data_IF_247782598936
#
_entry.id   IF_247782598936
#
_cell.length_a   1.000
_cell.length_b   1.000
_cell.length_c   1.000
_cell.angle_alpha   90.00
_cell.angle_beta   90.00
_cell.angle_gamma   90.00
#
_symmetry.space_group_name_H-M   'P 1'
#
loop_
_entity.id
_entity.type
_entity.pdbx_description
1 polymer ?
#
# COMPACT_ATOMS: atom_id res chain seq x y z
N UNK A 1 -13.98 35.75 -47.84
CA UNK A 1 -14.98 35.72 -48.18
C UNK A 1 -14.92 34.79 -49.60
N UNK A 2 -14.64 35.20 -50.53
CA UNK A 2 -14.40 34.98 -51.91
C UNK A 2 -13.60 33.65 -52.29
N UNK A 3 -12.48 33.80 -51.58
CA UNK A 3 -11.46 32.81 -51.73
C UNK A 3 -11.74 31.30 -50.86
N UNK A 4 -12.07 31.93 -49.64
CA UNK A 4 -13.21 30.23 -49.21
C UNK A 4 -13.94 29.72 -49.61
N UNK A 5 -14.76 30.47 -50.88
CA UNK A 5 -16.50 30.27 -51.27
C UNK A 5 -15.65 29.29 -52.57
N UNK A 6 -14.70 30.16 -53.00
CA UNK A 6 -13.95 29.39 -54.44
C UNK A 6 -13.26 27.81 -54.20
N UNK A 7 -12.67 27.50 -52.89
CA UNK A 7 -12.07 26.52 -52.22
C UNK A 7 -13.36 25.67 -52.12
N UNK A 8 -14.31 25.65 -51.31
CA UNK A 8 -15.17 24.92 -50.93
C UNK A 8 -15.78 24.50 -52.20
N UNK A 9 -16.07 25.45 -53.00
CA UNK A 9 -16.74 25.28 -54.77
C UNK A 9 -16.13 24.11 -55.43
N UNK A 10 -14.45 23.97 -54.84
CA UNK A 10 -13.63 23.08 -56.32
C UNK A 10 -12.95 22.59 -55.52
N UNK A 11 -12.73 22.09 -54.07
CA UNK A 11 -11.60 21.24 -53.60
C UNK A 11 -11.56 20.15 -53.78
N UNK A 12 -13.16 19.52 -54.28
CA UNK A 12 -13.59 17.93 -54.47
C UNK A 12 -13.18 17.98 -55.86
N UNK A 13 -12.88 18.50 -56.88
CA UNK A 13 -12.91 18.58 -58.16
C UNK A 13 -11.53 18.88 -58.95
N UNK A 14 -11.18 18.23 -60.40
CA UNK A 14 -10.19 18.43 -61.15
C UNK A 14 -9.43 19.83 -61.16
N UNK A 15 -10.36 20.83 -60.75
CA UNK A 15 -9.15 22.31 -60.20
C UNK A 15 -9.01 22.42 -59.03
N UNK A 16 -9.05 21.57 -58.08
CA UNK A 16 -8.53 21.35 -56.41
C UNK A 16 -7.16 22.22 -56.53
N UNK A 17 -6.14 21.81 -57.30
CA UNK A 17 -4.28 22.84 -57.44
C UNK A 17 -4.94 23.50 -57.91
N UNK A 18 -5.42 24.09 -58.60
CA UNK A 18 -5.48 25.64 -58.80
C UNK A 18 -6.16 26.44 -57.67
N UNK A 19 -7.21 26.13 -57.40
CA UNK A 19 -7.83 26.93 -55.71
C UNK A 19 -6.63 26.74 -54.75
N UNK A 20 -5.86 25.36 -54.75
CA UNK A 20 -4.93 25.37 -53.31
C UNK A 20 -3.36 26.28 -53.51
N UNK A 21 -3.39 27.04 -54.92
CA UNK A 21 -2.46 28.00 -55.21
C UNK A 21 -2.90 29.62 -54.45
N UNK A 22 -3.98 29.51 -54.17
CA UNK A 22 -4.88 30.74 -53.39
C UNK A 22 -4.98 30.48 -52.16
N UNK A 23 -5.25 29.35 -51.31
CA UNK A 23 -5.97 28.97 -50.33
C UNK A 23 -5.57 27.28 -49.28
N UNK A 24 -5.82 27.73 -48.15
CA UNK A 24 -5.38 26.60 -47.92
C UNK A 24 -6.16 26.19 -46.61
N UNK A 25 -7.08 25.48 -46.09
CA UNK A 25 -8.05 25.11 -44.99
C UNK A 25 -7.10 24.98 -43.80
N UNK A 26 -7.35 25.68 -42.70
CA UNK A 26 -7.15 24.97 -41.38
C UNK A 26 -6.67 23.33 -41.03
N UNK A 27 -6.28 23.25 -40.44
CA UNK A 27 -6.23 21.76 -39.88
C UNK A 27 -7.39 21.79 -38.70
N UNK A 28 -7.40 20.35 -38.70
CA UNK A 28 -8.64 20.21 -37.90
C UNK A 28 -8.39 19.39 -36.83
N UNK A 29 -8.39 19.48 -35.56
CA UNK A 29 -8.07 19.48 -34.13
C UNK A 29 -8.99 18.13 -34.13
N UNK A 30 -8.74 16.92 -33.50
CA UNK A 30 -9.68 15.93 -33.20
C UNK A 30 -10.28 16.39 -31.74
N UNK A 31 -9.86 16.90 -30.64
CA UNK A 31 -10.11 17.25 -29.58
C UNK A 31 -10.48 18.94 -29.33
N UNK A 32 -11.82 18.83 -28.34
CA UNK A 32 -11.77 20.48 -28.59
C UNK A 32 -11.18 21.13 -27.18
N UNK A 33 -11.29 22.29 -27.58
CA UNK A 33 -10.22 22.67 -26.32
C UNK A 33 -11.67 22.83 -24.92
N UNK A 34 -10.67 22.58 -23.95
CA UNK A 34 -11.69 22.65 -22.32
C UNK A 34 -10.31 22.31 -21.25
N UNK A 35 -11.48 21.16 -20.11
CA UNK A 35 -10.98 20.96 -18.66
C UNK A 35 -11.01 19.18 -19.11
N UNK A 36 -9.95 18.93 -18.69
CA UNK A 36 -9.89 17.13 -18.58
C UNK A 36 -9.05 16.84 -17.50
N UNK A 37 -9.48 15.39 -17.08
CA UNK A 37 -8.99 14.85 -16.20
C UNK A 37 -7.98 13.86 -16.10
N UNK A 38 -8.04 13.45 -17.46
CA UNK A 38 -7.46 11.83 -18.32
C UNK A 38 -5.88 12.62 -19.32
N UNK A 39 -5.17 11.95 -19.55
CA UNK A 39 -4.23 12.46 -20.85
C UNK A 39 -5.12 12.10 -21.80
N UNK A 40 -4.67 13.38 -23.05
CA UNK A 40 -5.59 13.35 -24.23
C UNK A 40 -4.86 12.64 -25.45
N UNK A 41 -4.88 12.09 -26.44
CA UNK A 41 -4.55 11.70 -27.74
C UNK A 41 -4.72 12.98 -28.79
N UNK A 42 -4.31 13.83 -28.99
CA UNK A 42 -5.03 14.74 -29.60
C UNK A 42 -4.26 14.23 -31.40
N UNK A 43 -4.96 14.42 -32.56
CA UNK A 43 -4.92 14.20 -33.77
C UNK A 43 -5.11 15.71 -34.70
N UNK A 44 -4.02 15.68 -35.89
CA UNK A 44 -4.23 16.79 -36.57
C UNK A 44 -4.65 16.53 -37.75
N UNK A 45 -5.32 17.02 -38.77
CA UNK A 45 -5.51 16.47 -40.14
C UNK A 45 -5.59 17.83 -40.56
N UNK A 46 -5.50 17.74 -42.20
CA UNK A 46 -5.25 18.82 -43.18
C UNK A 46 -5.62 18.30 -44.63
N UNK A 47 -6.59 18.61 -45.26
CA UNK A 47 -7.07 18.75 -45.98
C UNK A 47 -5.68 17.68 -47.37
N UNK A 48 -6.18 16.83 -48.65
CA UNK A 48 -5.04 16.22 -49.38
C UNK A 48 -4.00 16.31 -48.64
N UNK A 49 -3.69 15.68 -47.18
CA UNK A 49 -2.31 15.37 -46.53
C UNK A 49 -1.60 16.45 -46.48
N UNK A 50 -1.69 17.66 -46.41
CA UNK A 50 -0.34 18.48 -46.24
C UNK A 50 -0.05 18.92 -45.22
N UNK A 51 1.23 19.08 -44.70
CA UNK A 51 2.17 18.83 -43.98
C UNK A 51 1.83 19.98 -42.87
N UNK A 52 1.80 19.12 -41.61
CA UNK A 52 1.31 20.30 -40.62
C UNK A 52 1.99 21.02 -39.63
N UNK A 53 2.08 22.18 -39.74
CA UNK A 53 3.39 22.55 -38.58
C UNK A 53 3.01 23.18 -37.54
N UNK A 54 3.28 22.68 -35.65
CA UNK A 54 2.32 23.07 -34.56
C UNK A 54 3.38 23.34 -33.76
N UNK A 55 2.60 24.12 -32.73
CA UNK A 55 3.45 24.30 -30.98
C UNK A 55 2.51 24.15 -30.30
N UNK A 56 3.41 24.06 -28.58
CA UNK A 56 2.18 24.07 -27.63
C UNK A 56 2.51 24.90 -26.78
N UNK A 57 3.25 25.64 -27.07
CA UNK A 57 3.04 27.18 -25.83
C UNK A 57 2.40 28.24 -26.18
N UNK A 58 1.76 28.22 -27.53
CA UNK A 58 0.75 29.50 -27.60
C UNK A 58 1.70 30.16 -28.82
N UNK A 59 2.97 30.24 -29.26
CA UNK A 59 3.39 30.65 -30.31
C UNK A 59 2.98 30.32 -31.54
N UNK A 60 2.55 31.38 -32.34
CA UNK A 60 2.42 31.38 -33.45
C UNK A 60 3.33 30.36 -34.48
N UNK A 61 2.67 29.31 -35.36
CA UNK A 61 3.65 28.19 -35.69
C UNK A 61 4.16 28.47 -37.02
N UNK A 62 4.91 28.02 -37.31
CA UNK A 62 5.81 28.70 -39.19
C UNK A 62 6.48 27.73 -39.33
N UNK A 63 6.95 27.73 -40.77
CA UNK A 63 7.42 26.24 -41.51
C UNK A 63 8.73 25.86 -41.01
N UNK A 64 8.74 26.53 -40.23
CA UNK A 64 10.34 25.96 -38.58
C UNK A 64 10.09 25.87 -37.70
N UNK A 65 8.39 25.54 -37.55
CA UNK A 65 7.97 24.91 -36.05
C UNK A 65 7.94 23.02 -36.16
N UNK A 66 7.70 22.08 -35.03
CA UNK A 66 7.26 21.31 -35.33
C UNK A 66 6.65 20.39 -36.29
N UNK A 67 7.24 19.80 -37.16
CA UNK A 67 6.39 19.02 -38.16
C UNK A 67 5.49 17.87 -37.42
N UNK A 68 3.82 17.89 -37.33
CA UNK A 68 2.92 16.92 -37.39
C UNK A 68 3.30 15.53 -38.14
N UNK A 69 3.66 14.46 -37.44
CA UNK A 69 3.74 13.28 -37.68
C UNK A 69 3.05 11.82 -37.22
N UNK A 70 2.89 12.67 -35.14
CA UNK A 70 2.03 11.50 -34.95
C UNK A 70 1.18 12.21 -33.75
N UNK A 71 0.46 11.53 -33.49
CA UNK A 71 -0.88 12.14 -32.40
C UNK A 71 -0.02 12.79 -31.36
N UNK A 72 -0.36 13.80 -30.93
CA UNK A 72 -0.03 14.74 -29.64
C UNK A 72 -0.68 13.92 -28.50
N UNK A 73 0.46 13.97 -27.77
CA UNK A 73 0.11 13.10 -26.15
C UNK A 73 0.09 14.42 -25.37
N UNK A 74 -1.12 14.83 -24.87
CA UNK A 74 -1.47 15.76 -23.88
C UNK A 74 -1.84 15.15 -22.51
N UNK A 75 -0.30 15.81 -21.33
CA UNK A 75 -0.57 15.17 -19.98
C UNK A 75 -0.38 16.20 -18.76
N UNK A 76 -0.46 16.19 -18.14
CA UNK A 76 -1.19 16.92 -17.01
C UNK A 76 -0.46 18.25 -17.07
N UNK A 77 -0.61 19.72 -16.70
CA UNK A 77 -0.54 21.07 -17.02
C UNK A 77 -1.60 21.61 -18.17
N UNK A 78 -1.16 22.64 -18.64
CA UNK A 78 -1.60 23.95 -19.50
C UNK A 78 -0.73 23.68 -20.95
N UNK A 79 -1.69 22.96 -22.21
CA UNK A 79 -1.40 22.99 -23.49
C UNK A 79 -2.19 23.99 -23.80
N UNK A 80 -1.53 24.86 -24.94
CA UNK A 80 -1.95 25.88 -26.08
C UNK A 80 -0.99 25.27 -27.30
N UNK A 81 -2.12 24.56 -27.65
CA UNK A 81 -1.76 24.53 -29.24
C UNK A 81 -2.23 25.04 -30.50
N UNK A 82 -1.44 25.11 -31.22
CA UNK A 82 -1.45 26.20 -32.46
C UNK A 82 -1.18 25.36 -33.20
N UNK A 83 -1.80 25.05 -34.66
CA UNK A 83 -1.11 24.70 -35.92
C UNK A 83 -1.51 25.32 -37.42
N UNK A 84 -0.66 25.27 -38.36
CA UNK A 84 -1.30 25.58 -39.38
C UNK A 84 -1.49 24.40 -40.67
N UNK A 85 -1.72 24.29 -41.81
CA UNK A 85 -1.58 23.28 -42.45
C UNK A 85 -0.61 24.39 -43.95
N UNK A 86 0.40 23.33 -44.57
CA UNK A 86 1.26 24.41 -45.82
C UNK A 86 1.18 23.11 -47.05
N UNK A 87 0.81 23.98 -48.14
CA UNK A 87 0.66 22.65 -49.21
C UNK A 87 1.94 22.62 -50.10
N UNK A 88 2.34 22.03 -51.40
CA UNK A 88 3.10 22.25 -52.50
C UNK A 88 3.44 23.44 -52.76
N UNK A 89 2.89 24.40 -52.44
CA UNK A 89 3.12 26.35 -53.27
C UNK A 89 3.91 26.52 -52.08
N UNK A 90 3.95 25.73 -51.03
CA UNK A 90 4.13 27.57 -49.55
C UNK A 90 3.50 28.07 -49.02
N UNK A 91 2.07 28.04 -49.30
CA UNK A 91 0.39 28.34 -48.90
C UNK A 91 0.43 27.75 -47.55
N UNK A 92 0.43 28.85 -46.80
CA UNK A 92 -0.16 28.42 -45.11
C UNK A 92 -1.59 28.62 -44.88
N UNK A 93 -2.35 27.68 -44.01
CA UNK A 93 -3.84 27.77 -44.12
C UNK A 93 -3.09 29.11 -42.86
N UNK A 94 -4.56 29.48 -42.45
CA UNK A 94 -5.27 30.34 -41.00
C UNK A 94 -4.55 29.67 -39.99
N UNK A 95 -4.37 29.77 -38.70
CA UNK A 95 -4.07 29.25 -37.83
C UNK A 95 -4.98 28.52 -37.09
N UNK A 96 -5.21 27.36 -36.64
CA UNK A 96 -6.03 26.74 -35.78
C UNK A 96 -5.55 26.56 -34.48
N UNK A 97 -6.27 26.76 -33.50
CA UNK A 97 -5.91 26.43 -31.98
C UNK A 97 -7.02 25.92 -31.20
N UNK A 98 -6.15 25.41 -30.18
CA UNK A 98 -7.15 24.37 -29.10
C UNK A 98 -5.88 24.55 -27.69
N UNK A 99 -6.70 24.68 -26.85
CA UNK A 99 -6.66 25.27 -25.53
C UNK A 99 -6.82 23.68 -24.32
N UNK A 100 -5.99 23.00 -23.78
CA UNK A 100 -6.31 22.01 -23.04
C UNK A 100 -5.73 22.50 -21.94
N UNK A 101 -6.39 21.79 -20.26
CA UNK A 101 -6.14 21.94 -19.57
C UNK A 101 -6.08 20.49 -18.71
N UNK A 102 -5.06 19.79 -18.20
CA UNK A 102 -5.39 18.31 -18.00
C UNK A 102 -4.96 18.35 -16.51
N UNK A 103 -5.97 18.39 -15.35
CA UNK A 103 -5.74 18.13 -13.62
C UNK A 103 -5.67 16.77 -13.63
N UNK A 104 -4.98 15.89 -12.95
CA UNK A 104 -5.27 14.54 -12.54
C UNK A 104 -6.29 14.75 -11.07
N UNK A 105 -7.33 13.94 -10.98
CA UNK A 105 -8.01 13.95 -9.84
C UNK A 105 -7.23 13.22 -8.87
N UNK A 106 -7.22 13.27 -7.44
CA UNK A 106 -6.88 12.39 -6.60
C UNK A 106 -8.04 10.88 -6.46
N UNK A 107 -7.16 10.10 -6.14
CA UNK A 107 -8.11 8.94 -5.80
C UNK A 107 -9.13 9.15 -4.24
N UNK A 108 -10.20 8.69 -4.51
CA UNK A 108 -10.75 8.14 -3.23
C UNK A 108 -10.45 7.40 -2.08
N UNK A 109 -10.68 7.80 -1.38
CA UNK A 109 -10.02 7.03 0.02
C UNK A 109 -9.74 5.41 0.02
N UNK A 110 -8.89 5.04 0.62
CA UNK A 110 -9.34 3.51 0.91
C UNK A 110 -10.30 2.92 1.72
N UNK A 111 -10.65 1.91 1.64
CA UNK A 111 -11.55 1.01 2.28
C UNK A 111 -10.76 0.43 3.21
N UNK A 112 -10.74 0.16 4.60
CA UNK A 112 -10.11 -1.03 5.21
C UNK A 112 -11.23 -2.05 6.27
N UNK A 113 -10.72 -2.75 6.30
CA UNK A 113 -11.82 -4.28 6.92
C UNK A 113 -10.69 -4.70 7.79
N UNK A 114 -10.67 -5.44 9.09
CA UNK A 114 -11.79 -4.99 9.80
C UNK A 114 -11.73 -3.71 10.41
N UNK A 115 -12.77 -3.14 11.27
CA UNK A 115 -13.37 -1.87 10.98
C UNK A 115 -12.08 -1.25 12.58
N UNK A 116 -12.14 -0.28 13.14
CA UNK A 116 -11.65 -0.34 14.34
C UNK A 116 -11.99 -0.95 15.82
N UNK A 117 -11.33 -1.26 16.00
CA UNK A 117 -11.91 -2.20 17.24
C UNK A 117 -11.16 -2.92 18.44
N UNK A 118 -11.63 -4.08 19.37
CA UNK A 118 -10.82 -4.54 20.27
C UNK A 118 -11.15 -6.21 19.40
N UNK A 119 -10.33 -6.91 19.41
CA UNK A 119 -10.09 -8.46 18.97
C UNK A 119 -9.32 -9.33 19.76
N UNK A 120 -10.23 -10.40 20.00
CA UNK A 120 -9.40 -11.51 21.01
C UNK A 120 -9.04 -13.01 19.79
N UNK A 121 -9.29 -12.83 18.70
CA UNK A 121 -9.14 -13.79 17.52
C UNK A 121 -7.79 -13.19 16.23
N UNK A 122 -7.57 -14.14 15.76
CA UNK A 122 -7.10 -13.32 14.94
C UNK A 122 -7.53 -12.77 13.53
N UNK A 123 -7.34 -12.12 13.05
CA UNK A 123 -7.94 -11.48 12.24
C UNK A 123 -6.94 -10.60 10.46
N UNK A 124 -7.53 -10.46 9.46
CA UNK A 124 -6.80 -10.63 8.76
C UNK A 124 -7.68 -8.90 8.03
N UNK A 125 -6.20 -7.78 8.18
CA UNK A 125 -6.40 -6.82 7.19
C UNK A 125 -6.66 -6.66 6.12
N UNK A 126 -7.46 -6.20 5.03
CA UNK A 126 -7.48 -6.04 3.87
C UNK A 126 -7.88 -4.39 3.60
N UNK A 127 -7.39 -4.29 2.65
CA UNK A 127 -6.77 -2.71 2.10
C UNK A 127 -7.88 -2.63 0.87
N UNK A 128 -8.39 -2.19 0.51
CA UNK A 128 -9.35 -1.59 -0.82
C UNK A 128 -9.78 -0.55 -1.69
N UNK A 129 -10.73 -0.65 -2.42
CA UNK A 129 -10.66 0.91 -3.31
C UNK A 129 -9.12 1.61 -3.53
N UNK A 130 -8.73 0.42 -3.99
CA UNK A 130 -7.23 0.80 -4.62
C UNK A 130 -7.19 1.45 -6.01
N UNK A 131 -6.85 2.35 -6.78
CA UNK A 131 -7.52 2.68 -8.49
C UNK A 131 -6.47 1.85 -8.83
N UNK A 132 -7.33 1.48 -10.15
CA UNK A 132 -6.33 0.45 -11.20
C UNK A 132 -4.99 1.13 -11.38
N UNK A 133 -4.14 0.38 -11.71
CA UNK A 133 -2.54 1.04 -12.14
C UNK A 133 -2.15 1.93 -10.73
N UNK A 134 -2.89 1.53 -9.51
CA UNK A 134 -2.37 1.97 -8.38
C UNK A 134 -2.23 1.37 -7.52
N UNK A 135 -1.56 1.88 -6.44
CA UNK A 135 -0.71 1.11 -4.96
C UNK A 135 -1.29 1.97 -3.87
N UNK A 136 -1.52 1.00 -2.59
CA UNK A 136 -1.98 1.47 -1.67
C UNK A 136 -0.24 1.41 -0.68
N UNK A 137 -0.26 2.23 0.63
CA UNK A 137 0.78 2.57 1.18
C UNK A 137 0.53 2.58 2.32
N UNK A 138 0.93 1.58 3.37
CA UNK A 138 0.60 2.20 5.35
C UNK A 138 1.77 1.58 6.11
N UNK A 139 1.36 2.05 7.21
CA UNK A 139 2.11 2.23 8.40
C UNK A 139 0.65 1.72 9.55
N UNK A 140 1.69 1.02 10.94
CA UNK A 140 0.92 0.37 11.79
C UNK A 140 1.39 1.35 12.95
N UNK A 141 2.27 2.28 12.89
CA UNK A 141 2.57 3.03 14.18
C UNK A 141 2.22 4.69 13.91
N UNK A 142 0.90 4.60 13.61
CA UNK A 142 0.29 6.18 13.52
C UNK A 142 1.12 7.28 12.68
N UNK A 143 2.35 6.73 11.71
CA UNK A 143 2.72 7.70 11.08
C UNK A 143 2.04 7.89 10.14
N UNK A 144 2.13 9.26 9.02
CA UNK A 144 1.86 9.01 7.91
C UNK A 144 2.41 8.25 6.70
N UNK A 145 1.42 7.73 5.93
CA UNK A 145 2.03 6.80 5.39
C UNK A 145 2.57 7.69 3.72
N UNK A 146 3.18 6.93 3.04
CA UNK A 146 3.97 7.82 1.57
C UNK A 146 4.09 6.56 1.09
N UNK A 147 4.19 7.41 -0.57
CA UNK A 147 4.46 6.26 -1.28
C UNK A 147 6.29 5.34 -1.12
N UNK A 148 6.85 5.60 -0.12
CA UNK A 148 7.91 4.91 0.51
C UNK A 148 7.57 4.33 1.81
N UNK A 149 6.98 4.22 2.15
CA UNK A 149 6.30 3.37 3.48
C UNK A 149 5.66 1.70 2.86
N UNK A 150 5.32 0.84 3.34
CA UNK A 150 5.19 -0.51 3.47
C UNK A 150 4.04 -0.78 2.16
N UNK A 151 4.46 -1.05 1.34
CA UNK A 151 3.85 -1.55 0.17
C UNK A 151 2.51 -2.36 0.55
N UNK A 152 1.08 -2.38 0.37
CA UNK A 152 0.30 -3.46 -0.13
C UNK A 152 0.41 -4.25 -1.13
N UNK A 153 0.35 -5.63 -1.10
CA UNK A 153 0.84 -6.46 -1.66
C UNK A 153 -0.57 -7.49 -1.44
N UNK A 154 -0.77 -7.97 -0.74
CA UNK A 154 -2.59 -8.17 -0.55
C UNK A 154 -2.66 -8.23 1.11
N UNK A 155 -3.70 -9.20 1.69
CA UNK A 155 -4.77 -9.43 3.22
C UNK A 155 -2.71 -9.67 3.90
N UNK A 156 -3.05 -8.99 5.02
CA UNK A 156 -1.99 -9.44 6.20
C UNK A 156 -2.31 -9.60 7.13
N UNK A 157 -1.76 -10.30 8.29
CA UNK A 157 -2.30 -10.52 9.48
C UNK A 157 -2.21 -9.42 10.77
N UNK A 158 -3.33 -8.73 11.51
CA UNK A 158 -3.25 -7.87 12.17
C UNK A 158 -2.43 -7.91 13.53
N UNK A 159 -1.44 -7.15 13.68
CA UNK A 159 -0.25 -7.37 14.71
C UNK A 159 -0.96 -8.02 16.15
N UNK A 160 -0.60 -8.28 16.64
CA UNK A 160 -0.81 -8.14 17.93
C UNK A 160 -0.75 -6.88 18.75
N UNK A 161 -1.07 -6.44 20.56
CA UNK A 161 -1.36 -5.05 20.83
C UNK A 161 -1.99 -4.22 20.27
N UNK A 162 -1.80 -2.65 20.75
CA UNK A 162 -1.89 -1.90 20.06
C UNK A 162 -1.41 -0.95 18.70
N UNK A 163 -1.98 -1.59 17.71
CA UNK A 163 -1.85 -0.69 16.37
C UNK A 163 -2.68 0.01 15.75
N UNK A 164 -1.98 1.52 15.42
CA UNK A 164 -2.89 1.96 14.58
C UNK A 164 -2.55 2.29 13.30
N UNK A 165 -3.11 1.66 12.35
CA UNK A 165 -3.18 1.22 11.05
C UNK A 165 -3.42 2.91 10.47
N UNK A 166 -2.57 3.19 9.41
CA UNK A 166 -3.05 4.16 8.55
C UNK A 166 -2.62 4.01 7.68
N UNK A 167 -3.46 4.25 6.18
CA UNK A 167 -3.62 3.81 4.68
C UNK A 167 -3.38 5.22 3.63
N UNK A 168 -2.99 5.05 2.86
CA UNK A 168 -3.05 5.88 1.55
C UNK A 168 -2.84 5.24 0.28
N UNK A 169 -3.51 5.72 -0.61
CA UNK A 169 -3.50 4.95 -2.15
C UNK A 169 -2.73 6.19 -2.99
N UNK A 170 -2.07 5.54 -3.83
CA UNK A 170 -1.83 6.59 -5.02
C UNK A 170 -2.58 6.13 -6.21
N UNK A 171 -2.81 6.69 -7.34
CA UNK A 171 -3.32 6.75 -8.73
C UNK A 171 -1.76 6.11 -9.43
N UNK A 172 -2.01 5.59 -10.72
CA UNK A 172 -0.50 5.55 -11.62
C UNK A 172 -0.10 7.04 -12.82
N UNK A 173 -0.75 8.11 -11.93
CA UNK A 173 0.12 9.78 -12.29
C UNK A 173 0.36 10.17 -11.28
N UNK A 174 0.46 9.26 -9.56
CA UNK A 174 0.91 9.71 -8.60
C UNK A 174 -0.07 10.39 -8.04
N UNK A 175 -0.99 10.98 -8.18
CA UNK A 175 -1.83 11.60 -7.00
C UNK A 175 -2.28 10.72 -5.53
N UNK A 176 -2.21 11.29 -4.48
CA UNK A 176 -2.17 10.42 -3.88
C UNK A 176 -4.16 10.76 -3.17
N UNK A 177 -4.70 9.64 -2.04
CA UNK A 177 -6.31 9.67 -1.82
C UNK A 177 -5.84 10.62 -0.19
N UNK A 178 -6.65 10.46 -0.02
CA UNK A 178 -6.84 11.46 1.87
C UNK A 178 -6.59 10.07 2.37
N UNK A 179 -5.85 10.04 3.62
CA UNK A 179 -5.25 9.18 4.61
C UNK A 179 -6.24 8.62 5.81
N UNK A 180 -6.76 7.42 5.72
CA UNK A 180 -7.79 6.28 6.42
C UNK A 180 -6.97 5.92 7.20
N UNK A 181 -7.20 6.11 8.85
CA UNK A 181 -6.88 5.41 9.94
C UNK A 181 -7.59 4.32 10.53
N UNK A 182 -7.16 3.54 11.22
CA UNK A 182 -7.82 2.20 11.82
C UNK A 182 -6.88 2.00 13.10
N UNK A 183 -7.71 2.31 14.38
CA UNK A 183 -7.44 1.93 15.69
C UNK A 183 -7.36 0.54 15.93
N UNK A 184 -6.53 -0.10 16.28
CA UNK A 184 -6.65 -2.00 16.71
C UNK A 184 -6.26 -2.21 17.80
N UNK A 185 -6.88 -3.41 18.81
CA UNK A 185 -6.18 -3.67 19.80
C UNK A 185 -6.51 -5.37 19.69
N UNK A 186 -5.14 -6.15 19.50
CA UNK A 186 -5.46 -7.50 19.86
C UNK A 186 -4.76 -8.31 20.52
N UNK A 187 -5.91 -8.48 21.08
CA UNK A 187 -5.31 -9.26 22.53
C UNK A 187 -5.76 -11.42 22.14
N UNK A 188 -4.95 -12.47 21.90
CA UNK A 188 -5.56 -13.15 21.43
C UNK A 188 -5.39 -13.58 22.93
N UNK A 189 -6.07 -14.86 23.47
CA UNK A 189 -6.21 -15.67 24.27
C UNK A 189 -5.52 -16.59 23.91
N UNK A 190 -4.91 -17.17 25.67
CA UNK A 190 -4.06 -17.97 25.56
C UNK A 190 -4.54 -19.37 25.37
N UNK A 191 -3.77 -20.62 24.30
CA UNK A 191 -4.52 -21.99 24.51
C UNK A 191 -4.07 -22.33 25.92
N UNK A 192 -3.34 -22.18 26.31
CA UNK A 192 -2.91 -22.31 27.63
C UNK A 192 -3.07 -21.91 28.60
N UNK A 193 -4.16 -21.90 29.83
CA UNK A 193 -4.75 -20.85 30.75
C UNK A 193 -3.66 -21.19 31.96
N UNK A 194 -3.27 -20.42 33.17
CA UNK A 194 -2.43 -20.02 34.07
C UNK A 194 -2.65 -21.84 34.75
N UNK A 195 -4.54 -22.31 35.39
CA UNK A 195 -4.22 -23.35 35.35
C UNK A 195 -4.40 -24.12 35.11
N UNK A 196 -4.18 -24.20 33.39
CA UNK A 196 -4.01 -25.38 33.08
C UNK A 196 -1.90 -25.97 32.55
N UNK A 197 -1.78 -24.70 32.55
CA UNK A 197 -0.10 -24.26 32.50
C UNK A 197 0.67 -24.94 33.90
N UNK A 198 -0.23 -24.66 35.20
CA UNK A 198 0.32 -25.60 36.69
C UNK A 198 0.25 -26.78 36.43
N UNK A 199 -0.90 -27.57 35.94
CA UNK A 199 -1.10 -28.80 36.17
C UNK A 199 -0.23 -29.34 34.73
N UNK A 200 0.11 -28.78 33.83
CA UNK A 200 1.10 -29.32 32.27
C UNK A 200 2.70 -29.44 33.36
N UNK A 201 2.25 -28.23 34.15
CA UNK A 201 4.05 -28.52 35.14
C UNK A 201 4.26 -29.65 36.08
N UNK A 202 2.69 -29.75 36.62
CA UNK A 202 2.91 -31.29 37.77
C UNK A 202 3.49 -32.31 37.00
N UNK A 203 2.27 -32.67 35.69
CA UNK A 203 2.63 -33.57 35.10
C UNK A 203 3.75 -34.09 34.50
N UNK A 204 4.82 -33.26 34.13
CA UNK A 204 6.03 -33.06 33.70
C UNK A 204 7.04 -33.16 34.38
N UNK A 205 6.78 -32.87 35.79
CA UNK A 205 7.69 -32.91 36.83
C UNK A 205 7.47 -34.52 37.39
N UNK A 206 6.21 -35.18 37.42
CA UNK A 206 6.39 -36.46 37.80
C UNK A 206 7.24 -37.05 37.13
N UNK A 207 6.47 -36.97 35.80
CA UNK A 207 7.18 -37.57 34.51
C UNK A 207 8.66 -37.87 34.52
N UNK A 208 9.20 -36.80 34.92
CA UNK A 208 10.89 -36.58 35.01
C UNK A 208 11.46 -36.90 36.15
N UNK A 209 10.09 -37.75 37.41
CA UNK A 209 10.68 -38.35 38.23
C UNK A 209 11.35 -36.97 39.45
N UNK A 210 10.85 -35.73 39.13
CA UNK A 210 11.17 -34.31 39.99
C UNK A 210 10.55 -34.70 41.19
N UNK A 211 9.17 -34.92 41.41
CA UNK A 211 8.30 -35.03 42.36
C UNK A 211 7.49 -36.36 41.84
N UNK A 212 6.70 -36.86 43.56
CA UNK A 212 5.67 -38.12 43.32
C UNK A 212 4.12 -37.24 43.06
N UNK A 213 3.40 -38.18 42.61
CA UNK A 213 2.12 -37.95 42.75
C UNK A 213 1.39 -36.94 44.71
N UNK A 214 2.31 -36.91 45.63
CA UNK A 214 1.75 -36.12 46.75
C UNK A 214 2.50 -35.18 46.50
N UNK A 215 3.27 -34.31 45.02
CA UNK A 215 4.32 -33.33 44.82
C UNK A 215 5.58 -33.23 45.96
N UNK A 216 5.85 -34.21 46.47
CA UNK A 216 6.85 -34.82 47.36
C UNK A 216 8.34 -34.89 46.27
N UNK A 217 9.45 -33.99 47.10
CA UNK A 217 10.86 -34.52 46.16
C UNK A 217 10.45 -35.87 46.32
N UNK A 218 12.33 -36.04 45.95
CA UNK A 218 13.23 -37.06 46.17
C UNK A 218 13.55 -37.73 47.52
N UNK A 219 13.42 -36.27 48.18
CA UNK A 219 13.89 -36.79 49.98
C UNK A 219 12.67 -36.40 50.16
N UNK A 220 11.49 -36.60 49.88
CA UNK A 220 9.95 -37.02 50.85
C UNK A 220 9.51 -35.12 50.98
N UNK A 221 10.32 -34.40 50.75
CA UNK A 221 10.10 -32.58 51.01
C UNK A 221 8.86 -31.62 50.14
N UNK A 222 7.57 -31.28 50.58
CA UNK A 222 6.91 -30.79 49.38
C UNK A 222 7.44 -29.94 48.96
N UNK A 223 6.65 -30.00 47.61
CA UNK A 223 7.16 -29.08 46.41
C UNK A 223 6.06 -28.15 46.60
N UNK A 224 6.33 -26.78 45.95
CA UNK A 224 5.42 -25.34 45.76
C UNK A 224 5.74 -25.17 44.26
N UNK A 225 4.66 -24.73 43.57
CA UNK A 225 5.12 -23.95 42.32
C UNK A 225 3.90 -22.56 42.71
N UNK A 226 5.16 -21.48 42.75
CA UNK A 226 4.29 -20.12 42.87
C UNK A 226 4.09 -19.43 41.29
N UNK A 227 3.29 -19.02 40.39
CA UNK A 227 3.37 -18.01 39.42
C UNK A 227 4.48 -16.97 40.38
N UNK A 228 5.41 -16.58 39.37
CA UNK A 228 6.05 -15.52 39.43
C UNK A 228 5.59 -15.06 38.42
N UNK A 229 5.61 -14.77 37.16
CA UNK A 229 4.79 -14.07 35.74
C UNK A 229 4.42 -14.58 34.45
N UNK A 230 3.96 -14.16 33.41
CA UNK A 230 3.93 -14.35 32.19
C UNK A 230 5.27 -13.80 31.63
N UNK A 231 6.00 -14.18 31.34
CA UNK A 231 7.21 -13.71 30.45
C UNK A 231 7.15 -13.67 28.87
N UNK A 232 7.45 -13.13 27.88
CA UNK A 232 8.02 -12.96 26.71
C UNK A 232 9.45 -13.66 26.53
N UNK A 233 9.77 -14.85 26.19
CA UNK A 233 11.15 -15.08 26.49
C UNK A 233 11.53 -15.89 25.01
N UNK A 234 12.60 -15.28 23.79
CA UNK A 234 12.81 -15.81 22.87
C UNK A 234 11.68 -15.96 21.50
N UNK A 235 10.46 -15.06 22.15
CA UNK A 235 9.04 -15.03 20.87
C UNK A 235 8.34 -15.49 21.74
N UNK A 236 8.60 -16.40 22.28
CA UNK A 236 7.33 -17.62 22.90
C UNK A 236 7.00 -16.78 24.46
N UNK A 237 5.48 -16.70 24.37
CA UNK A 237 4.78 -16.44 25.47
C UNK A 237 4.80 -17.48 26.46
N UNK A 238 5.50 -17.49 27.82
CA UNK A 238 5.93 -18.36 28.80
C UNK A 238 4.73 -18.01 29.99
N UNK A 239 4.03 -19.11 30.56
CA UNK A 239 3.63 -19.23 31.86
C UNK A 239 5.29 -19.51 32.89
N UNK A 240 5.72 -18.81 33.81
CA UNK A 240 7.21 -18.72 34.50
C UNK A 240 6.53 -18.95 35.88
N UNK A 241 7.31 -20.11 36.52
CA UNK A 241 6.55 -20.36 37.97
C UNK A 241 7.92 -20.66 39.07
N UNK A 242 8.01 -20.68 39.93
CA UNK A 242 9.28 -20.08 40.88
C UNK A 242 9.01 -21.70 41.59
N UNK A 243 10.19 -22.48 41.75
CA UNK A 243 9.90 -23.77 42.59
C UNK A 243 10.14 -23.56 43.85
N UNK A 244 9.44 -24.05 44.90
CA UNK A 244 10.17 -24.44 46.37
C UNK A 244 9.92 -25.51 46.76
N UNK A 245 11.08 -25.58 47.56
CA UNK A 245 11.19 -27.04 48.51
C UNK A 245 10.75 -26.64 49.93
N UNK A 246 9.29 -27.41 50.72
CA UNK A 246 9.36 -26.68 51.79
C UNK A 246 10.22 -28.05 52.74
N UNK A 247 11.23 -27.66 53.81
CA UNK A 247 12.51 -27.84 54.79
C UNK A 247 11.43 -27.67 55.76
N UNK A 248 12.06 -28.22 56.92
CA UNK A 248 12.12 -27.67 58.35
C UNK A 248 12.68 -26.56 58.66
N UNK A 249 13.38 -25.89 57.98
CA UNK A 249 14.14 -24.44 58.23
C UNK A 249 13.19 -23.31 56.96
N UNK A 250 11.97 -24.19 56.56
CA UNK A 250 11.28 -23.04 56.04
C UNK A 250 11.37 -23.55 54.44
N UNK A 251 10.61 -22.42 53.65
CA UNK A 251 10.27 -22.64 51.77
C UNK A 251 11.94 -22.43 51.43
N UNK A 252 12.73 -22.91 50.67
CA UNK A 252 14.02 -23.00 49.36
C UNK A 252 13.70 -22.61 48.38
N UNK A 253 13.75 -21.87 47.73
CA UNK A 253 13.37 -21.29 46.63
C UNK A 253 14.28 -21.82 45.32
N UNK A 254 14.13 -22.63 44.45
CA UNK A 254 14.91 -23.25 43.48
C UNK A 254 16.06 -22.06 43.14
N UNK A 255 17.11 -22.86 42.15
CA UNK A 255 17.99 -21.95 41.64
C UNK A 255 17.65 -21.52 40.07
N UNK A 256 16.38 -22.34 39.78
CA UNK A 256 15.57 -22.24 38.00
C UNK A 256 14.13 -21.94 38.29
N UNK A 257 14.01 -21.78 37.43
CA UNK A 257 12.12 -21.55 37.31
C UNK A 257 12.28 -22.86 36.23
N UNK A 258 10.54 -22.94 35.75
CA UNK A 258 10.32 -23.82 35.10
C UNK A 258 9.02 -22.90 34.35
N UNK A 259 8.49 -23.42 33.24
CA UNK A 259 8.00 -22.33 32.71
C UNK A 259 7.04 -23.62 31.55
N UNK A 260 5.88 -22.95 31.00
CA UNK A 260 4.94 -23.63 29.73
C UNK A 260 4.61 -22.64 29.28
N UNK A 261 4.76 -22.99 28.02
CA UNK A 261 4.31 -22.48 26.77
C UNK A 261 2.83 -21.58 26.48
N UNK A 262 2.37 -20.72 26.44
CA UNK A 262 0.82 -20.43 26.53
C UNK A 262 0.12 -21.22 24.97
N UNK A 263 0.82 -20.84 24.10
CA UNK A 263 0.77 -21.81 22.43
C UNK A 263 0.50 -22.90 21.86
N UNK A 264 1.97 -23.53 22.68
CA UNK A 264 2.11 -24.85 22.52
C UNK A 264 2.20 -25.95 23.37
N UNK A 265 2.31 -25.79 24.45
CA UNK A 265 2.28 -26.50 25.97
C UNK A 265 3.61 -27.16 26.22
N UNK A 266 4.77 -26.48 25.90
CA UNK A 266 5.67 -27.22 26.12
C UNK A 266 6.19 -27.08 27.25
N UNK A 267 6.74 -27.46 27.91
CA UNK A 267 7.46 -27.45 29.31
C UNK A 267 8.87 -27.02 29.29
N UNK A 268 9.65 -25.88 29.91
CA UNK A 268 11.18 -25.47 29.98
C UNK A 268 11.53 -25.58 31.04
N UNK A 269 13.25 -25.68 31.07
CA UNK A 269 13.74 -25.14 32.33
C UNK A 269 13.78 -23.78 31.96
N UNK A 270 13.85 -22.63 32.90
CA UNK A 270 13.89 -21.79 33.20
C UNK A 270 14.94 -20.75 33.80
N UNK A 271 15.90 -20.10 33.15
CA UNK A 271 17.22 -19.44 33.96
C UNK A 271 17.06 -18.04 33.66
N UNK A 272 17.37 -16.79 34.69
CA UNK A 272 17.60 -15.51 34.99
C UNK A 272 19.23 -15.43 35.48
N UNK A 273 19.95 -14.56 34.56
CA UNK A 273 20.66 -14.00 34.82
C UNK A 273 21.14 -12.54 34.34
N UNK A 274 20.97 -12.15 35.25
CA UNK A 274 20.83 -10.29 35.33
C UNK A 274 20.22 -9.64 34.49
N UNK A 275 18.48 -10.18 34.69
CA UNK A 275 17.35 -9.84 34.07
C UNK A 275 17.41 -10.21 32.74
N UNK A 276 18.08 -11.42 32.51
CA UNK A 276 18.24 -11.64 31.02
C UNK A 276 17.77 -13.38 31.55
N UNK A 277 15.90 -13.57 30.40
CA UNK A 277 16.20 -14.63 30.90
C UNK A 277 16.13 -15.87 29.76
N UNK A 278 16.48 -17.31 30.10
CA UNK A 278 16.38 -17.91 28.73
C UNK A 278 15.77 -19.37 29.05
N UNK A 279 15.19 -19.87 28.01
CA UNK A 279 14.33 -21.21 27.75
C UNK A 279 16.00 -21.98 27.88
N UNK A 280 15.93 -23.57 28.69
CA UNK A 280 16.61 -24.23 27.95
C UNK A 280 15.62 -25.79 27.72
N UNK A 281 16.06 -27.29 27.38
CA UNK A 281 15.78 -27.81 27.14
C UNK A 281 14.03 -28.08 27.30
N UNK A 282 13.72 -28.32 26.39
CA UNK A 282 11.56 -29.03 26.46
C UNK A 282 12.01 -29.97 27.45
N UNK A 283 11.37 -29.99 28.59
CA UNK A 283 11.04 -30.76 29.31
C UNK A 283 9.86 -32.02 28.87
N UNK A 284 8.98 -31.31 28.41
CA UNK A 284 7.86 -32.39 27.98
C UNK A 284 6.63 -31.98 26.80
#
# INVERSE_FOLDING_TARGET
>A
EALVELYNKYKDTQAADAVAKYYVEAPAVSVESGEYTTDLEVKLTSDYGYDIYYTVDGSEPTINSALYKNKLEITEGTTKLQCIAVNQYNIASSVASAEYKVEYKAPDAPTISPRSGNYETEQLIVIGNIPAGGKAYYTLDNTTPTNKSTLYTGPFEMPSGNNVLSVVTYNKNGQKSSVVKRNYVLKLEDKVSQERALEILWQAMEHKNMVNSEHLSSDGEPVKLVLDEKKNISGSSIWVFDIYVTTEQGDMKANYQMGVDSESSYVYTVYENNGVYTLDEVIY
#
